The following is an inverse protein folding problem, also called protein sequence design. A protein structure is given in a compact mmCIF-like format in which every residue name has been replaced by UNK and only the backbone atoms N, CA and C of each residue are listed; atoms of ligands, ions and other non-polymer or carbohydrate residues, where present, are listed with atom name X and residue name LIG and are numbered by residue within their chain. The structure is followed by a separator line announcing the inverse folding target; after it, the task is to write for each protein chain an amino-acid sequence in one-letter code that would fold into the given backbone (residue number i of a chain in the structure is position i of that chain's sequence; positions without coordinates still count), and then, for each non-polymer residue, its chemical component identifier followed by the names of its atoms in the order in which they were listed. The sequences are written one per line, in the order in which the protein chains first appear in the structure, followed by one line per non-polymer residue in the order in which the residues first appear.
data_IF_062106271001
#
_entry.id   IF_062106271001
#
_cell.length_a   1.000
_cell.length_b   1.000
_cell.length_c   1.000
_cell.angle_alpha   90.00
_cell.angle_beta   90.00
_cell.angle_gamma   90.00
#
_symmetry.space_group_name_H-M   'P 1'
#
loop_
_entity.id
_entity.type
_entity.pdbx_description
1 polymer ?
2 polymer ?
3 non-polymer ?
4 non-polymer ?
#
# COMPACT_ATOMS: atom_id res chain seq x y z
N UNK A 1 1.86 -23.84 10.02
CA UNK A 1 1.38 -22.57 9.52
C UNK A 1 2.24 -21.43 10.05
N UNK A 2 2.84 -20.70 9.13
CA UNK A 2 3.74 -19.61 9.47
C UNK A 2 3.16 -18.35 8.84
N UNK A 3 2.77 -17.41 9.69
CA UNK A 3 2.10 -16.21 9.21
C UNK A 3 2.96 -14.99 9.47
N UNK A 4 2.80 -14.00 8.62
CA UNK A 4 3.44 -12.72 8.84
C UNK A 4 2.35 -11.71 9.10
N UNK A 5 2.53 -10.89 10.14
CA UNK A 5 1.62 -9.79 10.37
C UNK A 5 2.40 -8.49 10.36
N UNK A 6 1.85 -7.45 9.74
CA UNK A 6 2.53 -6.18 9.60
C UNK A 6 1.63 -5.01 9.19
N UNK A 7 2.01 -3.82 9.63
CA UNK A 7 1.40 -2.59 9.14
C UNK A 7 2.31 -1.95 8.09
N UNK A 8 1.80 -1.81 6.87
CA UNK A 8 2.56 -1.22 5.76
C UNK A 8 2.06 0.16 5.37
N UNK A 9 2.93 1.13 5.33
CA UNK A 9 2.54 2.41 4.77
C UNK A 9 2.92 2.48 3.29
N UNK A 10 2.88 3.68 2.76
CA UNK A 10 3.25 3.95 1.39
C UNK A 10 4.66 3.43 1.10
N UNK A 11 4.84 2.83 -0.08
CA UNK A 11 6.11 2.27 -0.54
C UNK A 11 6.64 1.13 0.32
N UNK A 12 5.74 0.37 0.95
CA UNK A 12 6.12 -0.78 1.78
C UNK A 12 6.84 -0.43 3.10
N UNK A 13 6.85 0.85 3.45
CA UNK A 13 7.54 1.33 4.66
C UNK A 13 6.91 0.82 5.97
N UNK A 14 7.74 0.19 6.81
CA UNK A 14 7.27 -0.29 8.09
C UNK A 14 8.02 0.31 9.28
N UNK A 15 9.08 1.06 9.03
CA UNK A 15 9.82 1.65 10.11
C UNK A 15 10.85 2.68 9.72
N UNK A 16 11.15 3.56 10.66
CA UNK A 16 12.19 4.56 10.53
C UNK A 16 13.03 4.50 11.81
N UNK A 17 13.80 5.55 12.07
CA UNK A 17 14.72 5.51 13.20
C UNK A 17 13.92 5.58 14.50
N UNK A 18 12.73 6.15 14.41
CA UNK A 18 11.91 6.34 15.58
C UNK A 18 10.54 5.80 15.31
N UNK A 19 9.64 6.03 16.26
CA UNK A 19 8.26 5.58 16.10
C UNK A 19 7.66 6.23 14.86
N UNK A 20 6.91 5.41 14.16
CA UNK A 20 6.05 5.88 13.13
C UNK A 20 5.18 6.98 13.65
N UNK A 21 4.95 7.97 12.79
CA UNK A 21 4.15 9.14 13.11
C UNK A 21 2.70 8.90 12.74
N UNK A 22 2.02 8.12 13.56
CA UNK A 22 0.61 7.85 13.35
C UNK A 22 0.00 7.24 14.60
N UNK A 23 -1.31 7.11 14.60
CA UNK A 23 -2.01 6.70 15.80
C UNK A 23 -3.14 5.81 15.40
N UNK A 24 -2.91 4.50 15.52
CA UNK A 24 -3.82 3.52 14.98
C UNK A 24 -4.27 2.49 16.02
N UNK A 25 -5.04 2.93 17.03
CA UNK A 25 -5.54 2.03 18.08
C UNK A 25 -6.25 0.81 17.48
N UNK A 26 -7.10 1.02 16.47
CA UNK A 26 -7.78 -0.08 15.78
C UNK A 26 -6.80 -1.07 15.19
N UNK A 27 -5.70 -0.57 14.63
CA UNK A 27 -4.69 -1.43 14.05
C UNK A 27 -4.07 -2.31 15.11
N UNK A 28 -3.63 -1.68 16.21
CA UNK A 28 -3.02 -2.43 17.30
C UNK A 28 -3.97 -3.43 17.92
N UNK A 29 -5.26 -3.10 17.93
CA UNK A 29 -6.27 -4.00 18.45
C UNK A 29 -6.36 -5.23 17.56
N UNK A 30 -6.29 -4.98 16.25
CA UNK A 30 -6.32 -6.04 15.26
C UNK A 30 -5.11 -6.92 15.47
N UNK A 31 -3.96 -6.27 15.64
CA UNK A 31 -2.71 -6.98 15.86
C UNK A 31 -2.88 -7.97 16.99
N UNK A 32 -3.41 -7.45 18.10
CA UNK A 32 -3.67 -8.22 19.29
C UNK A 32 -4.60 -9.41 19.08
N UNK A 33 -5.75 -9.21 18.43
CA UNK A 33 -6.73 -10.30 18.24
C UNK A 33 -6.12 -11.47 17.47
N UNK A 34 -5.30 -11.13 16.47
CA UNK A 34 -4.69 -12.10 15.59
C UNK A 34 -3.36 -12.68 16.06
N UNK A 35 -2.85 -12.19 17.19
CA UNK A 35 -1.58 -12.72 17.71
C UNK A 35 -1.78 -13.47 19.01
N UNK A 36 -2.79 -13.05 19.77
CA UNK A 36 -3.08 -13.60 21.09
C UNK A 36 -3.04 -15.13 21.11
N UNK A 37 -2.45 -15.67 22.17
CA UNK A 37 -2.27 -17.11 22.34
C UNK A 37 -1.28 -17.79 21.40
N UNK A 38 -1.07 -17.20 20.22
CA UNK A 38 -0.08 -17.72 19.26
C UNK A 38 1.32 -17.23 19.63
N UNK A 39 2.34 -18.03 19.29
CA UNK A 39 3.71 -17.55 19.58
C UNK A 39 4.14 -16.50 18.56
N UNK A 40 4.87 -15.48 19.03
CA UNK A 40 5.37 -14.44 18.15
C UNK A 40 6.90 -14.49 18.00
N UNK A 41 7.37 -14.26 16.78
CA UNK A 41 8.80 -14.25 16.47
C UNK A 41 9.22 -12.88 15.98
N UNK A 42 10.28 -12.33 16.57
CA UNK A 42 10.72 -11.01 16.18
C UNK A 42 12.24 -10.87 16.22
N UNK A 43 12.78 -9.96 15.41
CA UNK A 43 14.18 -9.61 15.50
C UNK A 43 14.49 -8.76 16.73
N UNK A 44 15.77 -8.64 17.06
CA UNK A 44 16.17 -7.87 18.24
C UNK A 44 15.70 -6.43 18.20
N UNK A 45 15.76 -5.78 17.04
CA UNK A 45 15.42 -4.36 16.93
C UNK A 45 13.97 -4.11 17.27
N UNK A 46 13.12 -5.01 16.78
CA UNK A 46 11.70 -4.89 17.00
C UNK A 46 11.38 -5.11 18.48
N UNK A 47 12.12 -6.03 19.09
CA UNK A 47 12.05 -6.26 20.53
C UNK A 47 12.37 -4.96 21.25
N UNK A 48 13.50 -4.37 20.88
CA UNK A 48 13.94 -3.12 21.48
C UNK A 48 12.93 -2.01 21.24
N UNK A 49 12.27 -2.07 20.09
CA UNK A 49 11.25 -1.09 19.73
C UNK A 49 10.01 -1.19 20.60
N UNK A 50 9.54 -2.41 20.83
CA UNK A 50 8.36 -2.63 21.71
C UNK A 50 8.69 -2.35 23.19
N UNK A 51 9.88 -2.73 23.60
CA UNK A 51 10.36 -2.46 24.95
C UNK A 51 9.66 -3.15 26.12
N UNK A 52 8.85 -4.16 25.84
CA UNK A 52 8.13 -4.88 26.87
C UNK A 52 7.49 -6.10 26.21
N UNK A 53 7.45 -7.23 26.92
CA UNK A 53 6.90 -8.50 26.39
C UNK A 53 5.43 -8.38 25.97
N UNK A 54 5.07 -9.00 24.85
CA UNK A 54 3.68 -9.03 24.43
C UNK A 54 2.93 -10.11 25.20
N UNK A 55 2.09 -9.69 26.15
CA UNK A 55 1.48 -10.66 27.09
C UNK A 55 0.54 -11.65 26.40
N UNK A 56 0.45 -12.88 26.92
CA UNK A 56 -0.48 -13.88 26.41
C UNK A 56 0.00 -14.52 25.14
N UNK A 57 1.30 -14.44 24.90
CA UNK A 57 1.87 -14.97 23.67
C UNK A 57 3.29 -15.40 23.99
N UNK A 58 3.68 -16.58 23.51
CA UNK A 58 5.06 -16.97 23.67
C UNK A 58 5.87 -15.99 22.83
N UNK A 59 6.88 -15.39 23.44
CA UNK A 59 7.66 -14.35 22.76
C UNK A 59 9.04 -14.90 22.39
N UNK A 60 9.40 -14.80 21.12
CA UNK A 60 10.68 -15.36 20.66
C UNK A 60 11.55 -14.33 19.92
N UNK A 61 12.77 -14.11 20.39
CA UNK A 61 13.64 -13.09 19.80
C UNK A 61 14.83 -13.69 19.06
N UNK A 62 14.97 -13.33 17.78
CA UNK A 62 16.16 -13.64 16.99
C UNK A 62 17.31 -12.70 17.31
N UNK A 63 18.48 -13.28 17.57
CA UNK A 63 19.73 -12.53 17.74
C UNK A 63 20.94 -13.45 17.74
N UNK A 64 21.99 -13.05 17.02
CA UNK A 64 23.23 -13.80 16.99
C UNK A 64 23.89 -13.81 18.36
N UNK A 65 23.63 -12.75 19.12
CA UNK A 65 24.22 -12.57 20.45
C UNK A 65 23.38 -13.27 21.52
N UNK A 66 23.96 -13.42 22.72
CA UNK A 66 23.21 -13.97 23.86
C UNK A 66 22.15 -13.03 24.42
N UNK A 67 21.12 -13.62 25.02
CA UNK A 67 19.96 -12.89 25.49
C UNK A 67 20.22 -11.91 26.63
N UNK A 68 19.43 -10.84 26.63
CA UNK A 68 19.56 -9.78 27.60
C UNK A 68 18.28 -9.56 28.40
N UNK A 69 17.32 -10.46 28.23
CA UNK A 69 16.07 -10.37 28.97
C UNK A 69 15.46 -11.77 29.22
N UNK A 70 15.24 -12.11 30.48
CA UNK A 70 14.84 -13.47 30.84
C UNK A 70 13.32 -13.67 30.87
N UNK A 71 12.57 -12.60 30.60
CA UNK A 71 11.13 -12.70 30.59
C UNK A 71 10.67 -13.23 29.24
N UNK A 72 11.66 -13.45 28.36
CA UNK A 72 11.40 -13.80 26.96
C UNK A 72 12.42 -14.82 26.44
N UNK A 73 12.00 -15.65 25.48
CA UNK A 73 12.86 -16.67 24.88
C UNK A 73 13.75 -16.16 23.71
N UNK A 74 15.06 -16.39 23.82
CA UNK A 74 16.01 -15.92 22.82
C UNK A 74 16.58 -17.05 21.97
N UNK A 75 16.61 -16.87 20.65
CA UNK A 75 17.09 -17.92 19.74
C UNK A 75 18.15 -17.42 18.75
N UNK A 76 19.05 -18.31 18.34
CA UNK A 76 20.21 -17.90 17.55
C UNK A 76 20.05 -18.09 16.05
N UNK A 77 18.98 -18.77 15.64
CA UNK A 77 18.71 -18.97 14.23
C UNK A 77 17.23 -19.21 13.92
N UNK A 78 16.88 -19.13 12.63
CA UNK A 78 15.50 -19.22 12.15
C UNK A 78 14.87 -20.59 12.40
N UNK A 79 15.59 -21.65 12.03
CA UNK A 79 15.10 -22.99 12.28
C UNK A 79 14.88 -23.18 13.78
N UNK A 80 15.75 -22.58 14.60
CA UNK A 80 15.61 -22.68 16.04
C UNK A 80 14.41 -21.90 16.56
N UNK A 81 14.21 -20.71 16.00
CA UNK A 81 13.04 -19.89 16.30
C UNK A 81 11.78 -20.72 16.08
N UNK A 82 11.78 -21.48 15.00
CA UNK A 82 10.65 -22.30 14.65
C UNK A 82 10.52 -23.48 15.62
N UNK A 83 11.65 -23.99 16.08
CA UNK A 83 11.66 -25.06 17.07
C UNK A 83 11.16 -24.55 18.42
N UNK A 84 11.57 -23.35 18.80
CA UNK A 84 11.13 -22.75 20.06
C UNK A 84 9.62 -22.56 20.13
N UNK A 85 8.95 -22.70 18.99
CA UNK A 85 7.53 -22.40 18.91
C UNK A 85 6.64 -23.60 19.23
N UNK A 86 7.19 -24.79 19.08
CA UNK A 86 6.49 -26.01 19.46
C UNK A 86 5.46 -26.51 18.46
N UNK A 87 4.51 -27.30 18.94
CA UNK A 87 3.45 -27.80 18.07
C UNK A 87 2.21 -26.94 18.21
N UNK A 88 2.15 -25.87 17.42
CA UNK A 88 1.02 -24.98 17.46
C UNK A 88 0.41 -24.82 16.08
N UNK A 89 -0.91 -24.60 16.01
CA UNK A 89 -1.59 -24.45 14.73
C UNK A 89 -0.93 -23.40 13.85
N UNK A 90 -0.54 -22.27 14.44
CA UNK A 90 -0.05 -21.14 13.66
C UNK A 90 0.96 -20.26 14.36
N UNK A 91 2.07 -20.02 13.67
CA UNK A 91 3.16 -19.21 14.16
C UNK A 91 3.02 -17.81 13.60
N UNK A 92 3.21 -16.80 14.45
CA UNK A 92 3.12 -15.44 13.99
C UNK A 92 4.50 -14.80 13.93
N UNK A 93 4.85 -14.27 12.75
CA UNK A 93 6.12 -13.56 12.59
C UNK A 93 5.82 -12.06 12.58
N UNK A 94 6.52 -11.30 13.40
CA UNK A 94 6.12 -9.90 13.61
C UNK A 94 7.19 -8.85 13.31
N UNK A 95 8.24 -9.24 12.60
CA UNK A 95 9.21 -8.26 12.13
C UNK A 95 10.53 -8.24 12.87
N UNK A 96 11.36 -7.26 12.53
CA UNK A 96 11.05 -6.30 11.50
C UNK A 96 11.41 -6.78 10.09
N UNK A 97 11.91 -5.83 9.28
CA UNK A 97 12.20 -6.07 7.88
C UNK A 97 13.09 -7.26 7.55
N UNK A 98 14.26 -7.34 8.19
CA UNK A 98 15.18 -8.44 7.98
C UNK A 98 14.49 -9.77 8.29
N UNK A 99 13.69 -9.79 9.35
CA UNK A 99 13.01 -11.01 9.77
C UNK A 99 11.85 -11.39 8.83
N UNK A 100 11.16 -10.40 8.27
CA UNK A 100 10.14 -10.69 7.26
C UNK A 100 10.76 -11.25 5.96
N UNK A 101 11.91 -10.69 5.59
CA UNK A 101 12.53 -11.06 4.33
C UNK A 101 12.92 -12.54 4.34
N UNK A 102 13.07 -13.09 5.54
CA UNK A 102 13.53 -14.46 5.68
C UNK A 102 12.38 -15.45 5.80
N UNK A 103 11.29 -15.00 6.41
CA UNK A 103 10.17 -15.89 6.71
C UNK A 103 9.12 -15.91 5.61
N UNK A 104 9.12 -14.89 4.75
CA UNK A 104 8.14 -14.80 3.69
C UNK A 104 8.07 -16.01 2.75
N UNK A 105 9.22 -16.56 2.31
CA UNK A 105 9.04 -17.70 1.40
C UNK A 105 8.63 -18.99 2.13
N UNK A 106 8.58 -18.92 3.44
CA UNK A 106 8.25 -20.05 4.28
C UNK A 106 6.86 -19.85 4.90
N UNK A 107 6.11 -18.89 4.35
CA UNK A 107 4.86 -18.52 4.98
C UNK A 107 3.62 -18.76 4.10
N UNK A 108 2.51 -19.09 4.73
CA UNK A 108 1.30 -19.45 4.01
C UNK A 108 0.23 -18.35 4.08
N UNK A 109 0.43 -17.40 4.99
CA UNK A 109 -0.57 -16.37 5.23
C UNK A 109 0.07 -15.01 5.61
N UNK A 110 -0.49 -13.93 5.07
CA UNK A 110 -0.09 -12.58 5.46
C UNK A 110 -1.26 -11.79 6.03
N UNK A 111 -1.05 -11.22 7.21
CA UNK A 111 -1.99 -10.28 7.81
C UNK A 111 -1.43 -8.90 7.53
N UNK A 112 -2.07 -8.17 6.64
CA UNK A 112 -1.53 -6.86 6.27
C UNK A 112 -2.49 -5.71 6.58
N UNK A 113 -1.95 -4.68 7.20
CA UNK A 113 -2.69 -3.45 7.38
C UNK A 113 -2.08 -2.39 6.46
N UNK A 114 -2.90 -1.85 5.57
CA UNK A 114 -2.48 -0.83 4.63
C UNK A 114 -2.86 0.58 5.05
N UNK A 115 -1.87 1.40 5.34
CA UNK A 115 -2.10 2.78 5.72
C UNK A 115 -1.63 3.75 4.63
N UNK A 116 -2.54 4.53 4.05
CA UNK A 116 -2.16 5.51 3.03
C UNK A 116 -1.49 6.71 3.70
N UNK A 117 -0.35 6.48 4.32
CA UNK A 117 0.38 7.56 4.95
C UNK A 117 1.73 7.72 4.26
N UNK A 118 1.92 8.85 3.62
CA UNK A 118 3.21 9.16 3.00
C UNK A 118 4.24 9.40 4.08
N UNK A 119 5.09 8.42 4.32
CA UNK A 119 6.09 8.50 5.37
C UNK A 119 7.42 7.90 4.82
N UNK A 120 8.57 8.55 5.06
CA UNK A 120 9.84 8.02 4.56
C UNK A 120 10.56 7.19 5.64
N UNK A 121 10.98 5.97 5.29
CA UNK A 121 11.61 5.11 6.27
C UNK A 121 12.65 4.21 5.68
N UNK A 122 13.67 3.87 6.47
CA UNK A 122 14.75 3.05 5.96
C UNK A 122 14.41 1.56 5.97
N UNK A 123 13.24 1.21 6.49
CA UNK A 123 12.85 -0.20 6.63
C UNK A 123 11.51 -0.52 5.96
N UNK A 124 11.47 -1.65 5.26
CA UNK A 124 10.35 -2.00 4.38
C UNK A 124 9.91 -3.44 4.52
N UNK A 125 8.61 -3.68 4.36
CA UNK A 125 8.12 -5.03 4.10
C UNK A 125 8.68 -5.54 2.77
N UNK A 126 8.97 -6.86 2.68
CA UNK A 126 9.49 -7.41 1.43
C UNK A 126 8.51 -7.20 0.31
N UNK A 127 8.99 -7.25 -0.93
CA UNK A 127 8.10 -7.22 -2.07
C UNK A 127 7.48 -8.60 -2.26
N UNK A 128 6.15 -8.66 -2.22
CA UNK A 128 5.43 -9.92 -2.39
C UNK A 128 4.74 -9.92 -3.74
N UNK A 129 4.95 -11.01 -4.48
CA UNK A 129 4.39 -11.16 -5.82
C UNK A 129 2.91 -11.47 -5.74
N UNK A 130 2.05 -10.50 -6.12
CA UNK A 130 0.59 -10.60 -6.08
C UNK A 130 0.05 -11.86 -6.76
N UNK A 131 0.86 -12.46 -7.63
CA UNK A 131 0.50 -13.70 -8.28
C UNK A 131 0.62 -14.92 -7.36
N UNK A 132 1.41 -14.82 -6.30
CA UNK A 132 1.61 -15.96 -5.42
C UNK A 132 0.59 -15.97 -4.28
N UNK A 133 -0.09 -14.84 -4.09
CA UNK A 133 -0.97 -14.65 -2.95
C UNK A 133 -2.41 -14.36 -3.35
N UNK A 134 -3.34 -15.09 -2.73
CA UNK A 134 -4.77 -14.81 -2.87
C UNK A 134 -5.29 -14.04 -1.67
N UNK A 135 -5.91 -12.90 -1.94
CA UNK A 135 -6.50 -12.07 -0.90
C UNK A 135 -7.85 -12.62 -0.47
N UNK A 136 -7.91 -13.25 0.71
CA UNK A 136 -9.13 -13.93 1.14
C UNK A 136 -10.06 -13.10 2.02
N UNK A 137 -9.56 -11.96 2.48
CA UNK A 137 -10.30 -11.15 3.43
C UNK A 137 -9.90 -9.69 3.27
N UNK A 138 -10.85 -8.78 3.42
CA UNK A 138 -10.54 -7.36 3.30
C UNK A 138 -11.59 -6.45 3.95
N UNK A 139 -11.12 -5.51 4.76
CA UNK A 139 -11.99 -4.57 5.47
C UNK A 139 -11.32 -3.21 5.56
N UNK A 140 -11.94 -2.21 4.95
CA UNK A 140 -11.37 -0.86 4.95
C UNK A 140 -12.01 0.04 6.01
N UNK A 141 -11.21 0.94 6.57
CA UNK A 141 -11.70 1.94 7.52
C UNK A 141 -11.17 3.34 7.25
N UNK A 142 -12.07 4.31 7.39
CA UNK A 142 -11.74 5.72 7.39
C UNK A 142 -10.97 6.13 8.66
N UNK A 143 -10.17 7.18 8.54
CA UNK A 143 -9.63 7.84 9.71
C UNK A 143 -10.78 8.45 10.49
N UNK A 144 -10.53 8.80 11.75
CA UNK A 144 -11.56 9.34 12.64
C UNK A 144 -10.88 9.93 13.87
N UNK A 145 -11.65 10.23 14.91
CA UNK A 145 -11.07 10.94 16.04
C UNK A 145 -10.01 10.13 16.77
N UNK A 146 -10.08 8.81 16.66
CA UNK A 146 -9.19 7.96 17.44
C UNK A 146 -8.01 7.45 16.60
N UNK A 147 -8.21 7.45 15.28
CA UNK A 147 -7.23 6.97 14.31
C UNK A 147 -6.75 8.04 13.31
N UNK A 148 -5.44 8.26 13.23
CA UNK A 148 -4.86 9.34 12.41
C UNK A 148 -4.99 9.23 10.89
N UNK A 149 -5.15 8.00 10.36
CA UNK A 149 -5.08 7.71 8.92
C UNK A 149 -6.07 6.62 8.48
N UNK A 150 -6.31 6.50 7.17
CA UNK A 150 -7.08 5.39 6.61
C UNK A 150 -6.27 4.13 6.76
N UNK A 151 -6.95 3.01 7.02
CA UNK A 151 -6.28 1.72 7.13
C UNK A 151 -7.15 0.63 6.54
N UNK A 152 -6.51 -0.35 5.91
CA UNK A 152 -7.24 -1.48 5.36
C UNK A 152 -6.66 -2.77 5.91
N UNK A 153 -7.49 -3.54 6.63
CA UNK A 153 -7.06 -4.85 7.08
C UNK A 153 -7.16 -5.82 5.91
N UNK A 154 -6.15 -6.65 5.72
CA UNK A 154 -6.15 -7.64 4.65
C UNK A 154 -5.45 -8.93 5.06
N UNK A 155 -6.02 -10.07 4.64
CA UNK A 155 -5.43 -11.37 4.91
C UNK A 155 -5.14 -12.11 3.60
N UNK A 156 -3.87 -12.42 3.37
CA UNK A 156 -3.48 -13.09 2.12
C UNK A 156 -3.10 -14.54 2.30
N UNK A 157 -3.59 -15.40 1.42
CA UNK A 157 -3.22 -16.81 1.45
C UNK A 157 -2.46 -17.18 0.19
N UNK A 158 -1.32 -17.84 0.37
CA UNK A 158 -0.46 -18.25 -0.74
C UNK A 158 -1.18 -19.21 -1.69
N UNK A 159 -1.24 -18.84 -2.96
CA UNK A 159 -1.85 -19.72 -3.94
C UNK A 159 -0.86 -20.84 -4.29
N UNK B 3 -9.02 -4.07 -19.99
CA UNK B 3 -8.83 -3.68 -18.59
C UNK B 3 -9.24 -2.20 -18.32
N UNK B 4 -8.60 -1.23 -18.99
CA UNK B 4 -8.86 0.22 -18.77
C UNK B 4 -9.49 1.00 -19.96
N UNK B 5 -10.67 1.59 -19.76
CA UNK B 5 -11.36 2.38 -20.81
C UNK B 5 -11.49 3.87 -20.47
N UNK B 6 -10.82 4.74 -21.22
CA UNK B 6 -11.01 6.18 -20.98
C UNK B 6 -12.21 6.71 -21.75
N UNK B 7 -13.06 7.45 -21.04
CA UNK B 7 -14.22 8.06 -21.67
C UNK B 7 -14.17 9.58 -21.46
N UNK B 8 -15.22 10.29 -21.86
CA UNK B 8 -15.18 11.73 -21.90
C UNK B 8 -14.22 12.20 -22.98
N UNK B 9 -13.93 13.49 -23.02
CA UNK B 9 -12.96 13.98 -23.99
C UNK B 9 -13.52 14.22 -25.37
N UNK B 10 -13.37 15.47 -25.82
CA UNK B 10 -13.84 15.92 -27.12
C UNK B 10 -13.18 17.26 -27.47
N UNK B 11 -13.97 18.17 -28.05
CA UNK B 11 -13.48 19.50 -28.40
C UNK B 11 -14.11 20.51 -27.46
N UNK B 12 -13.31 21.45 -26.96
CA UNK B 12 -13.80 22.47 -26.05
C UNK B 12 -13.16 23.82 -26.38
N UNK B 13 -13.90 24.90 -26.17
CA UNK B 13 -13.34 26.23 -26.40
C UNK B 13 -12.35 26.60 -25.29
N UNK B 14 -11.45 27.52 -25.59
CA UNK B 14 -10.46 28.01 -24.61
C UNK B 14 -11.13 28.51 -23.33
N UNK B 15 -10.49 28.21 -22.19
CA UNK B 15 -11.06 28.54 -20.90
C UNK B 15 -12.11 27.52 -20.45
N UNK B 16 -12.42 26.56 -21.33
CA UNK B 16 -13.52 25.65 -21.08
C UNK B 16 -13.19 24.52 -20.11
N UNK B 17 -14.22 23.87 -19.58
CA UNK B 17 -14.02 22.72 -18.73
C UNK B 17 -14.26 21.46 -19.55
N UNK B 18 -13.94 20.30 -18.97
CA UNK B 18 -14.23 18.97 -19.56
C UNK B 18 -13.72 17.90 -18.61
N UNK B 19 -14.61 17.00 -18.20
CA UNK B 19 -14.25 15.90 -17.29
C UNK B 19 -13.93 14.62 -18.03
N UNK B 20 -12.78 14.05 -17.71
CA UNK B 20 -12.40 12.76 -18.24
C UNK B 20 -12.84 11.65 -17.31
N UNK B 21 -13.09 10.48 -17.90
CA UNK B 21 -13.57 9.33 -17.17
C UNK B 21 -12.75 8.10 -17.55
N UNK B 22 -12.49 7.23 -16.59
CA UNK B 22 -11.77 5.99 -16.88
C UNK B 22 -12.26 4.80 -16.07
N UNK B 23 -12.78 3.82 -16.79
CA UNK B 23 -13.32 2.65 -16.15
C UNK B 23 -12.27 1.57 -16.18
N UNK B 24 -12.14 0.83 -15.09
CA UNK B 24 -11.12 -0.18 -14.98
C UNK B 24 -11.75 -1.47 -14.50
N UNK B 25 -11.63 -2.51 -15.33
CA UNK B 25 -12.21 -3.82 -14.99
C UNK B 25 -11.09 -4.85 -14.89
N UNK B 26 -11.31 -5.92 -14.13
CA UNK B 26 -10.34 -7.00 -14.12
C UNK B 26 -9.60 -7.22 -12.82
N UNK B 27 -9.52 -6.19 -11.99
CA UNK B 27 -8.98 -6.34 -10.65
C UNK B 27 -9.92 -5.69 -9.66
N UNK B 28 -9.67 -5.89 -8.38
CA UNK B 28 -10.39 -5.18 -7.34
C UNK B 28 -9.98 -3.70 -7.31
N UNK B 29 -10.87 -2.85 -7.80
CA UNK B 29 -10.59 -1.44 -8.05
C UNK B 29 -10.05 -0.69 -6.83
N UNK B 30 -10.63 -0.94 -5.67
CA UNK B 30 -10.32 -0.18 -4.47
C UNK B 30 -8.88 -0.41 -3.91
N UNK B 31 -8.16 -1.35 -4.51
CA UNK B 31 -6.86 -1.79 -4.00
C UNK B 31 -5.69 -1.11 -4.69
N UNK B 32 -5.98 -0.37 -5.76
CA UNK B 32 -4.95 0.14 -6.65
C UNK B 32 -5.08 1.65 -6.85
N UNK B 33 -3.96 2.35 -6.82
CA UNK B 33 -3.96 3.73 -7.30
C UNK B 33 -4.40 3.82 -8.78
N UNK B 34 -4.63 5.05 -9.23
CA UNK B 34 -4.92 5.34 -10.63
C UNK B 34 -4.28 6.65 -11.03
N UNK B 35 -3.64 6.66 -12.21
CA UNK B 35 -3.03 7.88 -12.70
C UNK B 35 -3.51 8.29 -14.08
N UNK B 36 -3.16 9.52 -14.46
CA UNK B 36 -3.49 10.02 -15.78
C UNK B 36 -2.23 10.52 -16.44
N UNK B 37 -2.09 10.23 -17.72
CA UNK B 37 -0.99 10.75 -18.54
C UNK B 37 -1.57 11.45 -19.74
N UNK B 38 -0.72 12.19 -20.46
CA UNK B 38 -1.13 12.78 -21.72
C UNK B 38 -0.01 12.71 -22.74
N UNK B 39 -0.33 12.41 -23.98
CA UNK B 39 0.69 12.37 -25.02
C UNK B 39 0.43 13.32 -26.17
N UNK B 40 1.46 14.08 -26.53
CA UNK B 40 1.43 14.97 -27.69
C UNK B 40 2.40 14.44 -28.75
N UNK B 41 1.99 14.49 -30.03
CA UNK B 41 2.55 13.71 -31.15
C UNK B 41 4.03 13.27 -31.03
N UNK B 44 5.49 12.50 -26.68
CA UNK B 44 6.04 12.00 -25.41
C UNK B 44 5.02 12.00 -24.26
N UNK B 45 4.84 10.83 -23.63
CA UNK B 45 3.89 10.64 -22.50
C UNK B 45 4.27 11.42 -21.23
N UNK B 46 3.64 12.58 -20.99
CA UNK B 46 3.85 13.36 -19.76
C UNK B 46 2.90 12.91 -18.68
N UNK B 47 3.43 12.65 -17.47
CA UNK B 47 2.58 12.33 -16.34
C UNK B 47 1.74 13.54 -15.95
N UNK B 48 0.47 13.33 -15.63
CA UNK B 48 -0.41 14.43 -15.23
C UNK B 48 -0.84 14.41 -13.74
N UNK B 49 -1.41 13.31 -13.29
CA UNK B 49 -1.95 13.24 -11.95
C UNK B 49 -2.19 11.81 -11.55
N UNK B 50 -2.09 11.55 -10.25
CA UNK B 50 -2.31 10.23 -9.70
C UNK B 50 -3.11 10.37 -8.43
N UNK B 51 -4.02 9.43 -8.19
CA UNK B 51 -4.72 9.36 -6.90
C UNK B 51 -4.42 8.02 -6.24
N UNK B 52 -4.09 8.04 -4.94
CA UNK B 52 -3.67 6.82 -4.24
C UNK B 52 -4.83 5.85 -4.11
N UNK B 53 -4.52 4.61 -3.71
CA UNK B 53 -5.54 3.56 -3.59
C UNK B 53 -6.74 3.95 -2.73
N UNK B 54 -6.48 4.61 -1.60
CA UNK B 54 -7.55 5.01 -0.68
C UNK B 54 -8.26 6.31 -1.06
N UNK B 55 -7.66 7.06 -1.98
CA UNK B 55 -8.24 8.32 -2.43
C UNK B 55 -7.73 9.50 -1.62
N UNK B 56 -7.12 9.19 -0.48
CA UNK B 56 -6.71 10.22 0.47
C UNK B 56 -5.45 10.95 0.03
N UNK B 57 -4.74 10.40 -0.95
CA UNK B 57 -3.56 11.07 -1.49
C UNK B 57 -3.64 11.36 -2.98
N UNK B 58 -3.23 12.56 -3.36
CA UNK B 58 -3.24 12.98 -4.76
C UNK B 58 -1.98 13.76 -5.09
N UNK B 59 -1.45 13.54 -6.28
CA UNK B 59 -0.28 14.29 -6.71
C UNK B 59 -0.46 14.79 -8.15
N UNK B 60 -0.20 16.09 -8.31
CA UNK B 60 -0.43 16.80 -9.57
C UNK B 60 0.85 17.35 -10.17
N UNK B 61 1.07 17.06 -11.46
CA UNK B 61 2.20 17.64 -12.19
C UNK B 61 2.11 19.17 -12.16
N UNK B 62 3.21 19.83 -12.46
CA UNK B 62 3.23 21.29 -12.42
C UNK B 62 2.23 21.85 -13.43
N UNK B 63 2.23 21.27 -14.63
CA UNK B 63 1.29 21.67 -15.67
C UNK B 63 -0.17 21.53 -15.25
N UNK B 64 -0.42 20.74 -14.21
CA UNK B 64 -1.78 20.43 -13.80
C UNK B 64 -2.21 21.07 -12.50
N UNK B 65 -1.24 21.52 -11.71
CA UNK B 65 -1.50 22.02 -10.36
C UNK B 65 -2.49 23.19 -10.37
N UNK B 66 -3.52 23.08 -9.54
CA UNK B 66 -4.52 24.13 -9.42
C UNK B 66 -5.69 24.02 -10.38
N UNK B 67 -5.43 23.65 -11.63
CA UNK B 67 -6.48 23.60 -12.66
C UNK B 67 -7.30 22.31 -12.66
N UNK B 68 -6.64 21.18 -12.41
CA UNK B 68 -7.26 19.86 -12.60
C UNK B 68 -7.66 19.20 -11.28
N UNK B 69 -8.58 18.26 -11.34
CA UNK B 69 -8.87 17.41 -10.17
C UNK B 69 -9.02 15.93 -10.52
N UNK B 70 -8.26 15.09 -9.83
CA UNK B 70 -8.38 13.64 -9.95
C UNK B 70 -9.15 13.08 -8.76
N UNK B 71 -10.09 12.19 -9.02
CA UNK B 71 -10.92 11.59 -7.98
C UNK B 71 -11.30 10.18 -8.40
N UNK B 72 -11.85 9.41 -7.47
CA UNK B 72 -12.22 8.04 -7.77
C UNK B 72 -13.59 7.69 -7.21
N UNK B 73 -14.27 6.77 -7.89
CA UNK B 73 -15.56 6.25 -7.45
C UNK B 73 -15.49 4.73 -7.46
N UNK B 74 -15.10 4.15 -6.32
CA UNK B 74 -14.96 2.70 -6.20
C UNK B 74 -16.19 1.88 -6.60
N UNK B 75 -17.38 2.37 -6.24
CA UNK B 75 -18.62 1.68 -6.59
C UNK B 75 -18.85 1.56 -8.10
N UNK B 76 -18.10 2.33 -8.88
CA UNK B 76 -18.25 2.31 -10.32
C UNK B 76 -16.92 1.99 -11.02
N UNK B 77 -15.92 1.58 -10.23
CA UNK B 77 -14.60 1.24 -10.76
C UNK B 77 -14.06 2.30 -11.71
N UNK B 78 -14.27 3.57 -11.38
CA UNK B 78 -13.91 4.67 -12.26
C UNK B 78 -13.08 5.72 -11.52
N UNK B 79 -12.00 6.20 -12.15
CA UNK B 79 -11.43 7.46 -11.71
C UNK B 79 -11.78 8.54 -12.71
N UNK B 80 -11.84 9.77 -12.21
CA UNK B 80 -12.22 10.89 -13.04
C UNK B 80 -11.08 11.90 -12.99
N UNK B 81 -10.85 12.61 -14.10
CA UNK B 81 -9.97 13.78 -14.10
C UNK B 81 -10.77 15.00 -14.52
N UNK B 82 -11.10 15.86 -13.56
CA UNK B 82 -11.78 17.10 -13.90
C UNK B 82 -10.78 18.12 -14.40
N UNK B 83 -11.15 18.82 -15.47
CA UNK B 83 -10.28 19.83 -16.09
C UNK B 83 -11.03 21.14 -16.31
N UNK B 84 -10.45 22.25 -15.90
CA UNK B 84 -11.26 23.45 -15.72
C UNK B 84 -10.86 24.74 -16.48
N UNK B 85 -9.57 25.04 -16.54
CA UNK B 85 -9.15 26.22 -17.29
C UNK B 85 -8.28 25.79 -18.43
N UNK B 86 -8.92 25.24 -19.44
CA UNK B 86 -8.21 24.57 -20.49
C UNK B 86 -7.67 25.61 -21.45
N UNK B 87 -6.62 25.20 -22.15
CA UNK B 87 -5.96 26.06 -23.12
C UNK B 87 -5.33 25.14 -24.18
N UNK B 88 -5.08 25.68 -25.37
CA UNK B 88 -4.49 24.95 -26.51
C UNK B 88 -3.24 24.15 -26.18
N UNK B 89 -2.63 24.40 -25.03
CA UNK B 89 -1.44 23.68 -24.62
C UNK B 89 -1.80 22.36 -23.93
N UNK B 90 -3.04 22.25 -23.47
CA UNK B 90 -3.54 21.03 -22.87
C UNK B 90 -3.97 20.00 -23.92
N UNK B 91 -4.26 20.47 -25.15
CA UNK B 91 -4.64 19.59 -26.26
C UNK B 91 -3.67 18.42 -26.42
N UNK B 92 -4.17 17.20 -26.26
CA UNK B 92 -3.39 15.95 -26.43
C UNK B 92 -4.30 14.75 -26.16
N UNK B 93 -3.77 13.54 -26.36
CA UNK B 93 -4.49 12.34 -25.96
C UNK B 93 -4.23 12.07 -24.47
N UNK B 94 -5.29 11.67 -23.75
CA UNK B 94 -5.17 11.40 -22.34
C UNK B 94 -5.36 9.91 -22.01
N UNK B 95 -4.44 9.35 -21.22
CA UNK B 95 -4.49 7.94 -20.85
C UNK B 95 -4.65 7.72 -19.34
N UNK B 96 -5.52 6.81 -18.93
CA UNK B 96 -5.49 6.35 -17.55
C UNK B 96 -4.46 5.24 -17.44
N UNK B 97 -3.74 5.22 -16.32
CA UNK B 97 -2.75 4.19 -16.06
C UNK B 97 -2.89 3.66 -14.65
N UNK B 98 -2.62 2.38 -14.46
CA UNK B 98 -2.66 1.80 -13.12
C UNK B 98 -1.39 1.03 -12.78
N UNK B 99 -0.94 1.13 -11.53
CA UNK B 99 0.18 0.32 -11.04
C UNK B 99 -0.19 -1.15 -11.01
N UNK B 100 0.78 -2.01 -11.30
CA UNK B 100 0.56 -3.44 -11.17
C UNK B 100 0.58 -3.90 -9.72
N UNK B 101 1.37 -3.23 -8.89
CA UNK B 101 1.41 -3.51 -7.45
C UNK B 101 0.22 -2.91 -6.69
N UNK B 102 -0.42 -3.69 -5.82
CA UNK B 102 -1.61 -3.23 -5.09
C UNK B 102 -1.24 -2.36 -3.91
N UNK B 103 -2.18 -1.49 -3.54
CA UNK B 103 -2.03 -0.54 -2.46
C UNK B 103 -0.93 0.51 -2.70
N UNK B 104 -0.24 0.90 -1.63
CA UNK B 104 0.66 2.03 -1.65
C UNK B 104 2.09 1.68 -1.99
N UNK B 105 2.28 0.52 -2.62
CA UNK B 105 3.60 -0.06 -2.79
C UNK B 105 4.46 0.72 -3.76
N UNK B 106 3.84 1.22 -4.84
CA UNK B 106 4.54 1.92 -5.92
C UNK B 106 4.24 3.40 -5.89
N UNK B 107 3.92 3.93 -4.72
CA UNK B 107 3.34 5.28 -4.66
C UNK B 107 4.32 6.38 -5.10
N UNK B 108 5.53 6.37 -4.58
CA UNK B 108 6.51 7.41 -4.89
C UNK B 108 6.94 7.30 -6.34
N UNK B 109 6.92 6.08 -6.84
CA UNK B 109 7.07 5.78 -8.24
C UNK B 109 6.00 6.49 -9.06
N UNK B 110 4.75 6.13 -8.77
CA UNK B 110 3.59 6.68 -9.46
C UNK B 110 3.54 8.19 -9.47
N UNK B 111 4.11 8.83 -8.45
CA UNK B 111 4.08 10.28 -8.38
C UNK B 111 5.15 10.86 -9.30
N UNK B 112 6.10 10.00 -9.65
CA UNK B 112 7.20 10.34 -10.54
C UNK B 112 6.88 9.79 -11.94
N UNK B 113 5.63 9.37 -12.13
CA UNK B 113 5.15 8.92 -13.43
C UNK B 113 5.68 7.57 -13.86
N UNK B 114 6.26 6.84 -12.92
CA UNK B 114 6.78 5.52 -13.18
C UNK B 114 6.02 4.52 -12.32
N UNK B 115 6.31 3.24 -12.49
CA UNK B 115 5.62 2.20 -11.76
C UNK B 115 4.20 1.93 -12.25
N UNK B 116 3.90 2.27 -13.50
CA UNK B 116 2.62 1.92 -14.10
C UNK B 116 2.79 0.82 -15.12
N UNK B 117 1.95 -0.21 -14.99
CA UNK B 117 2.03 -1.35 -15.88
C UNK B 117 0.76 -1.56 -16.73
N UNK B 118 -0.28 -0.79 -16.49
CA UNK B 118 -1.52 -0.92 -17.26
C UNK B 118 -1.94 0.42 -17.81
N UNK B 119 -2.34 0.42 -19.07
CA UNK B 119 -2.70 1.64 -19.76
C UNK B 119 -3.99 1.44 -20.50
N UNK B 120 -4.69 2.55 -20.73
CA UNK B 120 -5.91 2.53 -21.54
C UNK B 120 -5.53 2.93 -22.95
N UNK B 121 -6.51 2.99 -23.84
CA UNK B 121 -6.21 3.32 -25.23
C UNK B 121 -6.20 4.83 -25.40
N UNK B 122 -6.83 5.52 -24.46
CA UNK B 122 -6.73 6.96 -24.42
C UNK B 122 -7.93 7.66 -25.00
N UNK B 123 -8.15 8.88 -24.54
CA UNK B 123 -9.19 9.74 -25.09
C UNK B 123 -8.61 11.08 -25.54
N UNK B 124 -9.10 11.55 -26.69
CA UNK B 124 -8.62 12.79 -27.25
C UNK B 124 -9.25 13.99 -26.55
N UNK B 125 -8.42 14.99 -26.28
CA UNK B 125 -8.89 16.28 -25.81
C UNK B 125 -8.33 17.36 -26.73
N UNK B 126 -9.22 18.06 -27.44
CA UNK B 126 -8.79 19.17 -28.28
C UNK B 126 -9.35 20.50 -27.75
N UNK B 127 -8.47 21.49 -27.61
CA UNK B 127 -8.89 22.82 -27.16
C UNK B 127 -8.59 23.86 -28.24
N UNK B 128 -9.64 24.54 -28.68
CA UNK B 128 -9.54 25.53 -29.76
C UNK B 128 -9.45 26.93 -29.19
N UNK B 129 -8.87 27.85 -29.96
CA UNK B 129 -8.65 29.22 -29.47
C UNK B 129 -9.93 30.05 -29.47
X LIG C 1 1.33 -5.37 12.68
X LIG C 1 0.30 -4.38 12.55
X LIG C 1 -0.87 -4.65 11.76
X LIG C 1 0.50 -3.13 13.21
X LIG C 1 1.69 -2.89 13.96
X LIG C 1 1.90 -1.82 14.54
X LIG C 1 2.71 -3.94 14.07
X LIG C 1 3.80 -3.71 14.81
X LIG C 1 4.74 -4.65 14.95
X LIG C 1 4.57 -5.88 14.33
X LIG C 1 3.47 -6.12 13.58
X LIG C 1 2.53 -5.16 13.45
X LIG C 1 5.92 -4.33 15.77
X LIG C 1 5.75 -3.34 16.82
X LIG C 1 2.83 -3.44 19.85
X LIG C 1 3.75 -2.39 19.76
X LIG C 1 4.70 -2.39 18.76
X LIG C 1 4.76 -3.42 17.82
X LIG C 1 3.85 -4.47 17.91
X LIG C 1 2.89 -4.48 18.93
X LIG C 1 1.82 -3.44 20.97
X LIG C 1 1.82 -2.57 21.80
X LIG C 1 0.89 -4.51 21.05
X LIG C 1 -0.07 -4.55 22.12
X LIG C 1 -1.28 -3.79 21.76
X LIG C 1 -1.84 -2.83 22.81
X LIG C 1 -3.12 -2.18 22.47
X LIG C 1 -4.11 -2.90 22.23
X LIG C 1 -3.16 -0.94 22.44
X LIG C 1 -0.44 -5.98 22.28
X LIG C 1 -0.63 -6.67 21.25
X LIG C 1 -0.57 -6.48 23.43
X LIG D 1 14.91 -6.75 12.48
X LIG D 1 16.21 -5.85 12.63
X LIG D 1 13.68 -7.00 13.48
X LIG D 1 15.78 -7.53 13.57
X LIG D 1 17.09 -7.87 13.25
X LIG D 1 17.94 -8.49 14.24
X LIG D 1 17.44 -9.76 14.63
X LIG D 1 19.29 -8.77 13.67
X LIG D 1 20.08 -7.62 13.83
X LIG D 1 19.75 -9.83 14.46
X LIG D 1 20.08 -9.42 15.76
X LIG D 1 18.48 -10.64 14.60
X LIG D 1 18.29 -11.61 13.58
X LIG D 1 17.46 -11.55 12.53
X LIG D 1 17.57 -12.69 11.84
X LIG D 1 18.47 -13.48 12.47
X LIG D 1 18.98 -14.74 12.24
X LIG D 1 18.58 -15.49 11.13
X LIG D 1 19.88 -15.25 13.09
X LIG D 1 20.31 -14.58 14.17
X LIG D 1 19.83 -13.34 14.40
X LIG D 1 18.91 -12.79 13.58
X LIG D 1 14.35 -5.30 12.51
X LIG D 1 14.60 -4.31 11.27
X LIG D 1 14.71 -5.10 9.98
X LIG D 1 15.85 -3.46 11.38
X LIG D 1 13.29 -3.38 11.36
X LIG D 1 13.12 -2.54 12.47
X LIG D 1 11.95 -1.62 12.40
X LIG D 1 10.85 -2.35 12.02
X LIG D 1 11.58 -0.94 13.68
X LIG D 1 11.52 0.45 13.50
X LIG D 1 10.26 -1.37 13.99
X LIG D 1 9.40 -0.36 14.44
X LIG D 1 9.74 -1.72 12.65
X LIG D 1 8.60 -2.64 12.61
X LIG D 1 7.48 -2.25 11.99
X LIG D 1 6.41 -3.13 11.92
X LIG D 1 5.10 -2.75 11.20
X LIG D 1 4.24 -3.65 11.03
X LIG D 1 4.88 -1.38 10.73
X LIG D 1 6.54 -4.38 12.46
X LIG D 1 7.71 -4.76 13.10
X LIG D 1 8.74 -3.85 13.16
X LIG D 1 21.60 -9.38 16.18
X LIG D 1 21.65 -9.43 17.71
X LIG D 1 22.32 -10.57 15.57
X LIG D 1 22.32 -8.11 15.68
#
# INVERSE_FOLDING_TARGET
MISLIAALAVDRVIGMENAMPWNLPADLAWFKRNTLNKPVIMGRHTWESIGRPLPGRKNIILSSQPGTDDRVTWVKSVDEAIAACGDVPEIMVIGGGRVYEQFLPKAQKLYLTHIDAEVEGDTHFPDYEPDDWESVFSEFHDADAQNSHSYCFEILERR
QVQLQESGGGLVQAGGSLRLSCEASGRTFSSYAMGWFRQAPGKERDFVAVISWSGSNTYYADSAKGRFTISRDNAKNTVYLQMNSLKPEDTAIYYCAAPGRPHGSSWSLNKKGQGYDYWGQGTQVTVSSHHHHHH
FOL N1 C2 NA2 N3 C4 O4 C4A N5 C6 C7 N8 C8A C9 N10 C11 C12 C13 C14 C15 C16 C O N CA CB CG CD OE1 OE2 CT O1 O2
NAP PA O1A O2A O5B C5B C4B O4B C3B O3B C2B O2B C1B N9A C8A N7A C5A C6A N6A N1A C2A N3A C4A O3 PN O1N O2N O5D C5D C4D O4D C3D O3D C2D O2D C1D N1N C2N C3N C7N O7N N7N C4N C5N C6N P2B O1X O2X O3X
#
